data_IF_340850688041
#
_entry.id   IF_340850688041
#
_cell.length_a   1.000
_cell.length_b   1.000
_cell.length_c   1.000
_cell.angle_alpha   90.00
_cell.angle_beta   90.00
_cell.angle_gamma   90.00
#
_symmetry.space_group_name_H-M   'P 1'
#
loop_
_entity.id
_entity.type
_entity.pdbx_description
1 polymer ?
#
# COMPACT_ATOMS: atom_id res chain seq x y z
N UNK A 1 -11.93 3.35 -19.53
CA UNK A 1 -11.06 1.93 -18.94
C UNK A 1 -10.98 1.82 -17.81
N UNK A 2 -9.89 2.51 -17.06
CA UNK A 2 -9.16 2.70 -15.82
C UNK A 2 -10.10 2.42 -14.55
N UNK A 3 -11.60 2.59 -14.82
CA UNK A 3 -12.64 3.12 -13.45
C UNK A 3 -12.91 1.54 -13.48
N UNK A 4 -13.09 0.63 -14.56
CA UNK A 4 -13.61 -1.07 -14.11
C UNK A 4 -12.45 -1.67 -13.14
N UNK A 5 -11.50 -1.83 -14.25
CA UNK A 5 -10.05 -2.29 -13.47
C UNK A 5 -10.12 -1.69 -11.53
N UNK A 6 -10.20 -0.23 -11.36
CA UNK A 6 -9.88 -0.21 -10.24
C UNK A 6 -11.00 -1.07 -8.81
N UNK A 7 -12.60 -1.30 -9.58
CA UNK A 7 -13.58 -1.62 -8.85
C UNK A 7 -12.94 -2.94 -8.42
N UNK A 8 -12.30 -3.72 -9.08
CA UNK A 8 -12.15 -5.20 -9.09
C UNK A 8 -11.27 -5.26 -8.39
N UNK A 9 -10.11 -4.63 -8.78
CA UNK A 9 -9.18 -4.51 -7.15
C UNK A 9 -9.44 -4.73 -6.07
N UNK A 10 -10.31 -3.11 -5.97
CA UNK A 10 -11.08 -3.11 -4.60
C UNK A 10 -11.92 -3.97 -3.79
N UNK A 11 -12.59 -4.79 -5.10
CA UNK A 11 -13.56 -6.21 -4.21
C UNK A 11 -12.95 -7.13 -3.67
N UNK A 12 -11.44 -7.64 -3.97
CA UNK A 12 -10.58 -8.76 -4.15
C UNK A 12 -10.19 -8.16 -3.03
N UNK A 13 -9.57 -6.91 -2.35
CA UNK A 13 -8.80 -6.63 -1.16
C UNK A 13 -10.07 -6.33 -0.02
N UNK A 14 -11.11 -6.02 -0.56
CA UNK A 14 -11.91 -5.53 0.80
C UNK A 14 -12.25 -7.31 1.17
N UNK A 15 -12.78 -7.93 0.57
CA UNK A 15 -13.30 -9.04 0.91
C UNK A 15 -12.15 -10.07 1.66
N UNK A 16 -11.04 -10.35 1.50
CA UNK A 16 -10.28 -11.06 1.80
C UNK A 16 -9.45 -10.12 2.90
N UNK A 17 -8.65 -9.10 2.87
CA UNK A 17 -7.93 -8.65 3.81
C UNK A 17 -8.18 -7.45 4.88
N UNK A 18 -8.91 -6.72 4.48
CA UNK A 18 -9.69 -5.98 5.18
C UNK A 18 -10.36 -6.53 7.03
N UNK A 19 -10.09 -6.37 7.66
CA UNK A 19 -10.44 -6.85 8.94
C UNK A 19 -11.79 -6.42 9.11
N UNK A 20 -12.76 -6.91 9.97
CA UNK A 20 -14.01 -6.24 10.33
C UNK A 20 -13.80 -5.00 11.67
N UNK A 21 -12.92 -5.41 12.58
CA UNK A 21 -11.80 -4.11 13.46
C UNK A 21 -10.63 -4.22 13.01
N UNK A 22 -10.01 -3.53 13.74
CA UNK A 22 -9.00 -3.18 14.62
C UNK A 22 -8.42 -2.18 13.76
N UNK A 23 -6.63 -2.20 13.76
CA UNK A 23 -5.71 -0.97 13.02
C UNK A 23 -5.45 -1.55 11.56
N UNK A 24 -5.59 -0.47 10.55
CA UNK A 24 -4.82 -0.81 9.38
C UNK A 24 -3.88 0.22 9.01
N UNK A 25 -2.90 0.10 8.71
CA UNK A 25 -1.96 1.04 8.01
C UNK A 25 -1.97 1.30 6.84
N UNK A 26 -2.11 2.80 5.71
CA UNK A 26 -2.35 3.11 5.06
C UNK A 26 -1.34 3.52 4.14
N UNK A 27 -0.35 3.03 3.52
CA UNK A 27 0.90 4.07 2.90
C UNK A 27 0.23 5.12 2.04
N UNK A 28 0.91 5.48 1.49
CA UNK A 28 0.77 6.93 0.39
C UNK A 28 0.78 6.28 -1.23
N UNK A 29 0.01 7.36 -2.62
CA UNK A 29 0.05 7.05 -3.35
C UNK A 29 -1.51 6.53 -3.85
N UNK A 30 -1.55 7.09 -5.24
CA UNK A 30 -3.20 7.05 -5.67
C UNK A 30 -3.98 5.77 -5.61
N UNK A 31 -3.06 4.21 -5.81
CA UNK A 31 -3.81 3.23 -5.43
C UNK A 31 -4.26 2.72 -3.98
N UNK A 32 -3.48 3.68 -3.00
CA UNK A 32 -4.07 3.36 -1.28
C UNK A 32 -5.32 4.10 -1.58
N UNK A 33 -5.35 5.93 -2.54
CA UNK A 33 -6.31 6.66 -1.74
C UNK A 33 -7.83 6.03 -2.54
N UNK A 34 -7.73 5.07 -3.47
CA UNK A 34 -8.61 3.89 -3.77
C UNK A 34 -8.99 3.19 -3.05
N UNK A 35 -7.99 2.52 -2.15
CA UNK A 35 -8.59 1.66 -1.22
C UNK A 35 -9.15 1.88 0.15
N UNK A 36 -8.91 3.54 0.45
CA UNK A 36 -9.28 4.78 1.54
C UNK A 36 -10.91 5.05 0.88
N UNK A 37 -10.90 5.15 -0.26
CA UNK A 37 -12.16 5.25 -0.63
C UNK A 37 -13.45 4.18 -0.37
N UNK A 38 -12.92 2.53 -0.39
CA UNK A 38 -13.80 1.84 0.32
C UNK A 38 -14.04 1.51 1.42
N UNK A 39 -12.56 1.87 2.10
CA UNK A 39 -12.49 1.26 3.45
C UNK A 39 -13.72 2.73 4.46
N UNK A 40 -13.72 4.28 3.41
CA UNK A 40 -14.58 5.11 4.01
C UNK A 40 -16.36 5.01 4.10
N UNK A 41 -16.45 3.53 3.38
CA UNK A 41 -17.81 3.29 3.17
C UNK A 41 -18.32 2.00 4.48
N UNK A 42 -17.12 1.80 5.12
CA UNK A 42 -17.39 1.25 6.43
C UNK A 42 -17.02 1.58 7.64
N UNK A 43 -17.16 0.94 8.82
CA UNK A 43 -16.94 1.21 9.94
C UNK A 43 -16.61 0.24 10.75
N UNK A 44 -16.06 0.38 12.18
CA UNK A 44 -15.51 -0.19 13.51
C UNK A 44 -13.79 -0.71 12.88
N UNK A 45 -13.14 0.19 12.21
CA UNK A 45 -11.62 0.14 12.07
C UNK A 45 -10.84 1.63 12.86
N UNK A 46 -9.67 1.64 13.14
CA UNK A 46 -8.89 2.56 13.05
C UNK A 46 -7.99 2.60 11.79
N UNK A 47 -7.95 3.58 11.22
CA UNK A 47 -6.49 3.84 9.93
C UNK A 47 -5.75 4.34 10.65
N UNK A 48 -4.61 4.68 10.09
CA UNK A 48 -3.21 5.40 10.23
C UNK A 48 -3.01 5.15 8.95
N UNK A 49 -2.56 6.46 8.61
CA UNK A 49 -2.00 6.86 7.41
C UNK A 49 -0.93 8.02 7.02
N UNK A 50 -0.13 8.10 6.60
CA UNK A 50 0.87 9.24 6.37
C UNK A 50 0.64 10.05 5.14
N UNK A 51 -0.75 9.44 4.31
CA UNK A 51 -1.41 10.13 3.15
C UNK A 51 -2.18 11.17 3.52
N UNK A 52 -2.13 12.56 3.19
CA UNK A 52 -3.07 13.71 3.11
C UNK A 52 -4.25 13.15 1.81
N UNK A 53 -4.00 12.53 1.18
CA UNK A 53 -5.01 12.07 -0.01
C UNK A 53 -5.97 11.21 0.62
N UNK A 54 -5.67 10.24 1.43
CA UNK A 54 -6.03 8.88 1.65
C UNK A 54 -7.01 9.61 3.38
N UNK A 55 -6.15 10.32 4.00
CA UNK A 55 -6.76 10.74 5.32
C UNK A 55 -7.98 12.05 5.04
N UNK A 56 -7.77 13.07 3.91
CA UNK A 56 -9.20 13.49 3.25
C UNK A 56 -10.30 12.83 2.48
N UNK A 57 -10.08 11.41 1.99
CA UNK A 57 -11.13 10.89 2.12
C UNK A 57 -11.84 10.21 2.78
N UNK A 58 -10.85 10.22 4.24
CA UNK A 58 -11.86 9.12 5.37
C UNK A 58 -12.29 10.18 6.06
N UNK A 59 -12.21 11.64 6.38
CA UNK A 59 -12.81 13.12 6.80
C UNK A 59 -14.07 12.38 7.27
N UNK A 60 -15.13 11.86 6.31
CA UNK A 60 -16.73 11.92 6.27
C UNK A 60 -17.02 10.64 6.85
N UNK A 61 -15.89 9.53 7.24
CA UNK A 61 -16.11 7.76 7.33
C UNK A 61 -16.24 7.76 8.68
N UNK A 62 -16.86 6.71 9.09
CA UNK A 62 -17.39 6.19 10.82
C UNK A 62 -16.28 5.47 11.26
N UNK A 63 -14.99 5.16 10.37
CA UNK A 63 -13.74 5.01 11.03
C UNK A 63 -12.85 6.07 12.25
N UNK A 64 -11.97 5.55 12.94
CA UNK A 64 -11.06 6.53 13.72
C UNK A 64 -10.03 6.84 12.73
N UNK A 65 -9.80 7.81 12.19
CA UNK A 65 -8.78 8.38 11.33
C UNK A 65 -7.19 8.75 12.25
N UNK A 66 -6.68 8.54 11.88
CA UNK A 66 -4.67 8.78 12.74
C UNK A 66 -4.34 9.12 11.72
N UNK A 67 -3.95 10.37 11.13
CA UNK A 67 -2.43 11.39 10.30
C UNK A 67 -1.22 10.79 11.58
N UNK A 68 -0.19 10.42 10.87
CA UNK A 68 1.44 10.82 11.16
C UNK A 68 1.53 12.20 11.03
N UNK A 69 2.27 12.69 12.06
CA UNK A 69 3.16 13.72 12.89
C UNK A 69 4.64 13.74 11.39
N UNK A 70 4.65 15.25 11.29
CA UNK A 70 6.21 14.88 10.45
C UNK A 70 6.03 16.43 9.54
N UNK A 71 6.59 16.20 8.55
CA UNK A 71 7.32 17.10 7.47
C UNK A 71 6.19 17.02 6.42
N UNK A 72 5.28 17.45 5.44
CA UNK A 72 4.84 17.42 4.32
C UNK A 72 5.96 17.38 3.53
N UNK A 73 5.37 16.44 2.35
CA UNK A 73 6.15 15.99 0.80
C UNK A 73 5.22 16.66 0.20
N UNK A 74 5.49 17.64 -0.43
CA UNK A 74 4.04 18.09 -1.59
C UNK A 74 3.56 17.03 -2.62
N UNK A 75 5.06 16.42 -2.95
CA UNK A 75 4.95 15.86 -4.77
C UNK A 75 4.29 14.49 -4.58
N UNK A 76 3.90 13.55 -3.36
CA UNK A 76 3.28 12.61 -3.05
C UNK A 76 2.48 12.53 -2.03
N UNK A 77 2.25 14.03 -1.31
CA UNK A 77 0.85 14.78 -0.63
C UNK A 77 1.08 13.50 0.57
N UNK A 78 2.35 13.65 1.25
CA UNK A 78 2.53 12.38 2.22
C UNK A 78 3.35 13.25 3.41
N UNK A 79 2.90 12.80 4.81
CA UNK A 79 4.01 13.44 5.55
C UNK A 79 4.75 12.44 5.98
N UNK A 80 6.08 12.32 6.05
CA UNK A 80 7.54 12.12 6.27
C UNK A 80 7.93 12.58 7.18
N UNK A 81 9.56 11.67 7.43
CA UNK A 81 10.59 12.29 8.21
C UNK A 81 10.72 11.75 9.31
N UNK A 82 11.45 11.92 10.63
CA UNK A 82 11.82 11.08 11.72
C UNK A 82 10.35 10.95 12.95
N UNK A 83 9.58 12.10 12.89
CA UNK A 83 8.64 11.81 13.91
C UNK A 83 7.76 10.95 13.27
N UNK A 84 7.20 11.08 12.12
CA UNK A 84 6.92 10.11 10.86
C UNK A 84 7.20 8.13 11.39
N UNK A 85 8.47 7.96 10.89
CA UNK A 85 8.90 6.86 11.53
C UNK A 85 8.87 6.27 12.61
N UNK A 86 9.24 7.56 14.05
CA UNK A 86 9.28 7.16 15.23
C UNK A 86 8.26 6.70 15.63
N UNK A 87 6.54 7.76 15.14
CA UNK A 87 5.17 6.70 15.41
C UNK A 87 4.97 5.78 14.99
N UNK A 88 5.27 4.89 13.32
CA UNK A 88 5.11 4.09 12.91
C UNK A 88 5.52 3.24 13.70
N UNK A 89 6.85 3.19 14.34
CA UNK A 89 7.76 1.82 14.77
C UNK A 89 7.11 1.32 16.24
N UNK A 90 6.27 2.38 16.76
CA UNK A 90 5.73 2.21 17.92
C UNK A 90 3.87 1.45 17.85
N UNK A 91 3.78 1.30 16.68
CA UNK A 91 2.17 0.87 16.11
C UNK A 91 2.42 -0.69 16.06
N UNK A 92 1.15 -1.60 16.52
CA UNK A 92 1.02 -2.37 15.95
C UNK A 92 -0.34 -2.31 15.12
N UNK A 93 -0.43 -3.10 14.13
CA UNK A 93 -1.75 -3.08 12.93
C UNK A 93 -1.68 -4.64 12.17
N UNK A 94 -2.86 -4.67 12.17
CA UNK A 94 -3.52 -6.06 11.82
C UNK A 94 -3.10 -6.20 9.56
N UNK A 95 -2.92 -4.99 9.52
CA UNK A 95 -2.46 -5.22 8.15
C UNK A 95 -1.69 -3.84 7.60
N UNK A 96 -0.94 -3.88 6.89
CA UNK A 96 -0.27 -2.60 6.29
C UNK A 96 -0.44 -2.96 4.79
N UNK A 97 -1.06 -1.62 4.00
CA UNK A 97 -1.31 -1.54 2.51
C UNK A 97 -0.22 -0.66 2.05
N UNK A 98 0.92 -1.11 1.21
CA UNK A 98 2.13 -0.60 0.64
C UNK A 98 1.91 0.03 -0.30
N UNK A 99 2.43 1.17 -1.05
CA UNK A 99 2.27 1.32 -2.77
C UNK A 99 4.20 1.02 -2.73
N UNK A 100 4.29 1.03 -4.34
CA UNK A 100 5.90 1.10 -4.95
C UNK A 100 5.89 1.87 -6.18
N UNK A 101 6.78 2.56 -6.30
CA UNK A 101 7.06 3.40 -7.54
C UNK A 101 7.02 2.43 -8.73
N UNK A 102 8.25 1.42 -8.90
CA UNK A 102 8.27 0.63 -9.43
C UNK A 102 9.43 -0.52 -9.13
N UNK A 103 9.34 -1.50 -9.82
CA UNK A 103 9.98 -2.52 -9.50
C UNK A 103 10.87 -3.27 -10.06
N UNK A 104 11.67 -2.51 -11.61
CA UNK A 104 12.17 -3.13 -12.10
C UNK A 104 13.71 -3.23 -12.07
N UNK A 105 14.31 -4.42 -12.17
CA UNK A 105 15.90 -4.77 -11.56
C UNK A 105 15.93 -4.72 -10.24
N UNK A 106 14.42 -4.82 -9.38
CA UNK A 106 14.78 -5.35 -7.90
C UNK A 106 13.95 -6.26 -7.71
N UNK A 107 14.50 -6.82 -6.72
CA UNK A 107 14.30 -8.40 -6.14
C UNK A 107 13.03 -8.17 -4.75
N UNK A 108 12.24 -6.40 -5.47
CA UNK A 108 11.31 -6.60 -3.94
C UNK A 108 10.68 -5.23 -4.68
N UNK A 109 9.71 -4.22 -4.15
CA UNK A 109 9.05 -3.34 -4.36
C UNK A 109 9.99 -1.65 -3.78
N UNK A 110 10.10 -0.97 -4.63
CA UNK A 110 11.09 0.21 -4.68
C UNK A 110 10.17 1.50 -4.83
N UNK A 111 10.83 3.02 -4.03
CA UNK A 111 9.74 3.99 -4.56
C UNK A 111 11.31 5.11 -4.73
N UNK A 112 10.70 6.27 -5.06
CA UNK A 112 11.82 7.17 -5.26
C UNK A 112 12.59 8.36 -4.72
N UNK A 113 12.00 7.84 -3.25
CA UNK A 113 13.20 8.72 -2.51
C UNK A 113 12.71 8.26 -1.20
N UNK A 114 14.23 8.61 -0.19
CA UNK A 114 14.70 7.90 0.78
C UNK A 114 14.11 7.69 1.65
N UNK A 115 13.13 8.98 2.62
CA UNK A 115 11.78 9.65 3.36
C UNK A 115 10.65 8.76 2.91
N UNK A 116 10.53 8.18 1.83
CA UNK A 116 9.28 7.10 1.84
C UNK A 116 9.64 5.74 1.98
N UNK A 117 10.60 5.39 1.47
CA UNK A 117 11.46 4.17 1.85
C UNK A 117 11.66 3.94 3.06
N UNK A 118 12.14 4.77 3.72
CA UNK A 118 12.37 4.84 5.55
C UNK A 118 10.26 4.63 6.39
N UNK A 119 9.82 5.22 5.76
CA UNK A 119 8.48 5.41 6.02
C UNK A 119 7.63 3.44 6.23
N UNK A 120 7.93 3.07 4.90
CA UNK A 120 7.56 2.26 4.41
C UNK A 120 8.40 0.91 5.07
N UNK A 121 9.65 0.85 5.32
CA UNK A 121 10.50 0.07 6.32
C UNK A 121 9.59 0.32 7.88
N UNK A 122 9.86 1.28 8.43
CA UNK A 122 9.37 1.52 9.75
C UNK A 122 7.93 0.65 9.98
N UNK A 123 7.30 0.57 9.04
CA UNK A 123 5.79 -0.24 9.49
C UNK A 123 6.12 -1.96 9.14
N UNK A 124 6.83 -2.29 8.40
CA UNK A 124 7.27 -3.66 7.78
C UNK A 124 7.05 -4.69 9.28
N UNK A 125 7.94 -4.70 9.93
CA UNK A 125 8.15 -5.45 11.22
C UNK A 125 6.72 -5.08 12.62
N UNK A 126 5.98 -4.06 11.99
CA UNK A 126 4.60 -3.21 13.12
C UNK A 126 3.48 -4.56 12.44
N UNK A 127 3.48 -5.09 10.91
CA UNK A 127 2.02 -5.84 11.04
C UNK A 127 2.10 -6.84 10.71
N UNK A 128 0.72 -7.59 10.94
CA UNK A 128 0.64 -8.85 11.26
C UNK A 128 0.59 -9.38 9.33
N UNK A 129 0.42 -8.96 8.69
CA UNK A 129 0.18 -8.69 6.93
C UNK A 129 0.90 -7.26 6.61
N UNK A 130 1.84 -7.89 5.65
CA UNK A 130 2.62 -6.75 4.56
C UNK A 130 1.80 -6.93 3.48
N UNK A 131 0.74 -6.07 2.59
CA UNK A 131 0.08 -6.40 1.02
C UNK A 131 1.02 -5.01 0.57
N UNK A 132 1.46 -5.10 -0.65
CA UNK A 132 1.71 -4.25 -1.44
C UNK A 132 0.83 -4.34 -2.81
N UNK A 133 0.54 -3.46 -3.04
CA UNK A 133 -0.38 -3.10 -4.21
C UNK A 133 0.11 -1.84 -5.24
N UNK A 134 -0.02 -2.47 -6.71
CA UNK A 134 0.24 -1.71 -7.44
C UNK A 134 -0.36 -1.83 -8.88
N UNK A 135 -0.47 -0.91 -9.91
CA UNK A 135 -0.35 -1.84 -11.50
C UNK A 135 0.80 -2.38 -11.67
N UNK A 136 0.35 -3.39 -12.73
CA UNK A 136 1.63 -4.07 -13.50
C UNK A 136 2.84 -2.99 -14.16
N UNK A 137 2.08 -2.05 -14.85
CA UNK A 137 2.79 -0.96 -15.35
C UNK A 137 4.27 -0.35 -14.50
N UNK A 138 4.09 -1.03 -13.24
CA UNK A 138 5.37 -0.58 -12.25
C UNK A 138 6.17 -1.73 -12.05
N UNK A 139 6.31 -3.01 -12.96
CA UNK A 139 7.05 -3.59 -13.55
C UNK A 139 7.92 -3.30 -14.13
N UNK A 140 7.87 -2.69 -15.04
CA UNK A 140 8.98 -1.94 -16.03
C UNK A 140 9.17 -0.65 -15.97
N UNK A 141 9.56 -0.18 -14.34
CA UNK A 141 9.29 1.55 -13.79
C UNK A 141 10.58 1.08 -12.91
N UNK A 142 11.57 1.96 -13.10
CA UNK A 142 12.89 1.79 -12.29
C UNK A 142 12.38 2.58 -10.89
N UNK A 143 13.10 2.77 -9.55
CA UNK A 143 12.61 3.07 -8.20
C UNK A 143 14.10 3.46 -7.80
N UNK A 144 14.19 3.98 -7.12
CA UNK A 144 16.08 4.58 -6.41
C UNK A 144 15.97 3.54 -5.55
N UNK A 145 14.97 3.26 -4.85
CA UNK A 145 15.36 2.97 -3.60
C UNK A 145 14.17 1.02 -3.37
N UNK A 146 14.78 0.22 -3.17
CA UNK A 146 13.92 -0.39 -3.21
C UNK A 146 13.71 -0.88 -1.48
N UNK A 147 12.37 -0.62 -1.15
CA UNK A 147 12.33 -0.87 0.50
C UNK A 147 12.45 -1.79 1.39
N UNK A 148 11.84 -3.15 0.51
CA UNK A 148 12.18 -4.27 0.98
C UNK A 148 11.99 -5.19 0.22
N UNK A 149 12.33 -6.67 0.48
CA UNK A 149 12.09 -7.93 -0.27
C UNK A 149 10.72 -8.27 -0.54
N UNK A 150 10.80 -8.89 -2.05
CA UNK A 150 9.29 -9.80 -2.01
C UNK A 150 9.18 -10.62 -0.74
N UNK A 151 9.91 -11.54 -0.35
CA UNK A 151 10.21 -12.42 0.69
C UNK A 151 9.85 -11.72 2.33
N UNK A 152 9.52 -10.70 2.53
CA UNK A 152 8.81 -9.73 3.21
C UNK A 152 7.99 -9.34 3.36
N UNK A 153 6.80 -9.59 2.04
CA UNK A 153 5.46 -9.39 1.44
C UNK A 153 5.04 -10.48 1.76
N UNK A 154 3.73 -10.63 2.53
CA UNK A 154 2.31 -11.76 2.69
C UNK A 154 2.00 -11.83 1.13
N UNK A 155 1.84 -10.94 0.52
CA UNK A 155 0.88 -10.72 -0.50
C UNK A 155 1.24 -9.58 -1.52
N UNK A 156 1.24 -9.67 -3.04
CA UNK A 156 1.45 -8.93 -4.05
C UNK A 156 -0.23 -8.67 -5.05
N UNK A 157 -0.61 -7.59 -4.90
CA UNK A 157 -1.77 -7.41 -5.44
C UNK A 157 -1.67 -6.40 -6.72
N UNK A 158 -1.71 -7.16 -7.86
CA UNK A 158 -1.33 -6.60 -9.12
C UNK A 158 -2.56 -6.83 -10.47
N UNK A 159 -2.74 -6.52 -11.58
CA UNK A 159 -3.66 -6.86 -12.44
C UNK A 159 -3.54 -7.72 -13.21
N UNK A 160 -3.79 -8.40 -14.41
CA UNK A 160 -3.35 -9.46 -14.94
C UNK A 160 -2.83 -9.31 -16.12
N UNK A 161 -2.11 -7.80 -16.30
CA UNK A 161 -1.22 -7.81 -16.99
C UNK A 161 0.05 -7.85 -16.67
N UNK A 162 0.49 -8.03 -15.64
CA UNK A 162 1.84 -8.47 -14.82
C UNK A 162 2.74 -9.25 -15.78
N UNK A 163 3.46 -9.30 -16.55
CA UNK A 163 4.24 -10.08 -17.21
C UNK A 163 4.71 -11.50 -16.64
N UNK A 164 4.29 -12.37 -17.48
CA UNK A 164 4.55 -13.90 -17.12
C UNK A 164 5.78 -14.32 -15.99
N UNK A 165 6.88 -13.69 -17.06
CA UNK A 165 8.25 -14.49 -16.27
C UNK A 165 8.05 -13.27 -14.85
N UNK A 166 7.81 -12.33 -14.87
CA UNK A 166 7.67 -11.58 -13.40
C UNK A 166 6.64 -12.21 -12.55
N UNK A 167 5.41 -12.75 -13.08
CA UNK A 167 4.63 -13.36 -11.87
C UNK A 167 5.01 -14.51 -11.73
N UNK A 168 5.94 -15.57 -12.14
CA UNK A 168 6.19 -16.42 -11.86
C UNK A 168 7.50 -16.26 -11.05
N UNK A 169 8.33 -15.44 -11.15
CA UNK A 169 9.43 -14.98 -10.39
C UNK A 169 8.99 -14.50 -8.90
N UNK A 170 8.20 -13.49 -8.86
CA UNK A 170 7.73 -13.29 -8.02
C UNK A 170 6.74 -14.03 -6.94
N UNK A 171 5.96 -14.97 -7.38
CA UNK A 171 5.26 -15.81 -6.68
C UNK A 171 6.27 -17.08 -6.14
N UNK A 172 7.53 -16.93 -6.46
CA UNK A 172 8.51 -17.84 -6.13
C UNK A 172 8.65 -17.16 -4.16
N UNK A 173 8.70 -16.52 -4.15
CA UNK A 173 9.08 -15.07 -3.03
C UNK A 173 7.89 -15.00 -1.79
N UNK A 174 6.40 -13.82 -2.79
CA UNK A 174 5.14 -14.16 -2.22
C UNK A 174 4.05 -14.89 -3.16
N UNK A 175 3.07 -14.03 -2.17
CA UNK A 175 2.01 -14.54 -2.45
C UNK A 175 1.28 -13.60 -3.73
N UNK A 176 1.47 -13.91 -4.88
CA UNK A 176 0.55 -13.10 -6.01
C UNK A 176 -0.73 -13.42 -6.43
N UNK A 177 -1.40 -12.22 -6.09
CA UNK A 177 -2.96 -12.22 -6.62
C UNK A 177 -3.19 -11.08 -7.82
N UNK A 178 -3.72 -11.80 -8.76
CA UNK A 178 -3.53 -11.11 -10.28
C UNK A 178 -5.71 -10.96 -10.22
N UNK A 179 -5.62 -9.65 -10.66
CA UNK A 179 -7.10 -9.14 -10.30
C UNK A 179 -7.14 -9.17 -11.87
N UNK A 180 -8.34 -9.08 -12.79
CA UNK A 180 -8.62 -8.88 -14.20
C UNK A 180 -9.34 -7.41 -14.42
N UNK A 181 -8.29 -6.92 -15.52
CA UNK A 181 -8.64 -5.61 -16.01
C UNK A 181 -10.38 -5.43 -17.12
N UNK A 182 -10.58 -6.91 -17.48
CA UNK A 182 -11.42 -6.29 -18.68
C UNK A 182 -13.12 -7.34 -17.79
N UNK A 183 -13.61 -7.82 -16.97
CA UNK A 183 -14.64 -7.87 -16.50
C UNK A 183 -15.14 -6.88 -15.87
#
# INVERSE_FOLDING_TARGET
LHLCDRRQRQMCIRDRFIPSTGVIYLDSGSTIVHLAQLLAKRSGCTIVTSSLSAANVLLNSDNTTIITGGQLNPSNMSIEGFQTTSFISNLKVAVAFLGTNGFEQHNGPAVSEFTDAQTKQAILPNAKLNIVISDSSKALTSALVQYTSWRDIDYFITDSELPKPLYDMISEMTNVILVDVHS
#
